data_IF_185389141612
#
_entry.id   IF_185389141612
#
_cell.length_a   1.000
_cell.length_b   1.000
_cell.length_c   1.000
_cell.angle_alpha   90.00
_cell.angle_beta   90.00
_cell.angle_gamma   90.00
#
_symmetry.space_group_name_H-M   'P 1'
#
loop_
_entity.id
_entity.type
_entity.pdbx_description
1 polymer ?
#
# COMPACT_ATOMS: atom_id res chain seq x y z
N UNK A 1 3.88 -19.56 5.07
CA UNK A 1 4.09 -18.89 6.39
C UNK A 1 4.95 -17.72 6.39
N UNK A 2 4.54 -16.49 6.92
CA UNK A 2 4.85 -15.35 7.44
C UNK A 2 6.02 -15.44 8.70
N UNK A 3 7.19 -15.61 8.46
CA UNK A 3 7.98 -15.58 9.71
C UNK A 3 8.23 -14.98 10.49
N UNK A 4 7.90 -13.95 11.82
CA UNK A 4 7.67 -13.30 12.48
C UNK A 4 7.09 -13.54 13.57
N UNK A 5 7.41 -14.61 14.59
CA UNK A 5 6.65 -14.97 15.69
C UNK A 5 6.40 -14.35 16.93
N UNK A 6 5.37 -14.25 17.36
CA UNK A 6 5.72 -13.68 18.83
C UNK A 6 5.97 -14.71 19.77
N UNK A 7 6.45 -13.26 20.92
CA UNK A 7 7.20 -14.40 22.37
C UNK A 7 5.99 -16.05 22.87
N UNK A 8 5.06 -16.00 22.39
CA UNK A 8 4.28 -16.72 22.31
C UNK A 8 4.14 -18.10 20.98
N UNK A 9 5.48 -17.76 20.31
CA UNK A 9 5.23 -18.72 18.85
C UNK A 9 4.24 -18.19 18.00
N UNK A 10 3.76 -17.23 18.39
CA UNK A 10 2.34 -17.10 17.46
C UNK A 10 2.72 -16.46 16.27
N UNK A 11 2.06 -16.64 14.73
CA UNK A 11 2.36 -16.57 13.70
C UNK A 11 1.85 -14.97 13.69
N UNK A 12 2.18 -13.80 13.10
CA UNK A 12 2.28 -12.68 12.43
C UNK A 12 0.86 -12.95 11.73
N UNK A 13 -0.82 -12.89 12.08
CA UNK A 13 -1.59 -12.62 11.25
C UNK A 13 -1.39 -11.67 9.99
N UNK A 14 -1.18 -11.92 9.47
CA UNK A 14 -1.24 -10.53 8.22
C UNK A 14 -2.14 -10.83 7.37
N UNK A 15 -2.73 -11.71 7.02
CA UNK A 15 -4.09 -11.54 5.93
C UNK A 15 -5.21 -11.06 6.97
N UNK A 16 -5.49 -10.87 8.49
CA UNK A 16 -6.33 -9.74 9.23
C UNK A 16 -5.72 -8.58 9.46
N UNK A 17 -4.65 -8.25 9.62
CA UNK A 17 -3.82 -7.04 9.60
C UNK A 17 -4.29 -6.31 9.01
N UNK A 18 -4.46 -6.53 7.14
CA UNK A 18 -4.21 -6.01 6.12
C UNK A 18 -5.53 -6.02 5.51
N UNK A 19 -6.72 -6.97 6.34
CA UNK A 19 -7.83 -6.83 6.40
C UNK A 19 -8.88 -5.67 6.64
N UNK A 20 -8.20 -4.89 7.57
CA UNK A 20 -8.72 -4.19 8.40
C UNK A 20 -8.30 -2.80 8.12
N UNK A 21 -7.27 -2.49 7.10
CA UNK A 21 -6.86 -1.54 6.88
C UNK A 21 -7.65 -0.60 6.20
N UNK A 22 -7.89 0.68 6.28
CA UNK A 22 -8.89 1.35 5.83
C UNK A 22 -8.47 2.73 5.11
N UNK A 23 -7.51 2.96 5.67
CA UNK A 23 -6.95 4.08 4.78
C UNK A 23 -5.40 4.51 5.39
N UNK A 24 -5.14 4.74 3.77
CA UNK A 24 -4.04 5.17 3.69
C UNK A 24 -3.58 4.48 2.25
N UNK A 25 -2.33 5.52 1.41
CA UNK A 25 -1.41 4.88 0.05
C UNK A 25 -0.51 4.11 0.77
N UNK A 26 -0.04 3.13 0.11
CA UNK A 26 0.80 1.83 -0.03
C UNK A 26 2.03 2.23 1.07
N UNK A 27 2.30 3.99 0.95
CA UNK A 27 3.57 4.10 2.05
C UNK A 27 2.89 4.35 3.32
N UNK A 28 1.59 4.75 3.89
CA UNK A 28 1.20 4.38 5.43
C UNK A 28 0.84 2.61 5.42
N UNK A 29 0.30 1.76 5.16
CA UNK A 29 0.24 0.61 5.34
C UNK A 29 1.35 -0.23 4.96
N UNK A 30 2.17 0.38 4.73
CA UNK A 30 3.60 -0.11 5.31
C UNK A 30 4.35 0.31 5.90
N UNK A 31 4.35 1.17 7.03
CA UNK A 31 4.47 1.94 7.98
C UNK A 31 3.63 1.26 9.09
N UNK A 32 2.55 1.05 8.89
CA UNK A 32 1.38 0.33 9.73
C UNK A 32 2.21 -0.83 10.30
N UNK A 33 2.31 -1.76 9.20
CA UNK A 33 2.96 -3.12 8.72
C UNK A 33 4.23 -3.14 9.69
N UNK A 34 4.97 -2.56 9.21
CA UNK A 34 6.27 -2.62 10.07
C UNK A 34 6.24 -2.07 11.82
N UNK A 35 5.00 -1.60 12.39
CA UNK A 35 4.68 -0.78 13.08
C UNK A 35 3.94 -2.02 13.76
N UNK A 36 3.23 -2.75 13.70
CA UNK A 36 2.46 -3.66 13.75
C UNK A 36 2.91 -5.17 13.99
N UNK A 37 4.02 -4.98 13.07
CA UNK A 37 4.86 -6.49 13.06
C UNK A 37 6.00 -6.06 14.32
N UNK A 38 6.78 -5.31 14.49
CA UNK A 38 7.42 -5.18 15.58
C UNK A 38 6.71 -5.23 16.72
N UNK A 39 5.68 -5.09 17.17
CA UNK A 39 4.52 -4.88 18.27
C UNK A 39 4.28 -6.39 18.40
N UNK A 40 4.19 -6.93 17.30
CA UNK A 40 3.44 -8.69 17.58
C UNK A 40 4.80 -9.58 18.24
N UNK A 41 6.09 -9.28 17.51
CA UNK A 41 7.20 -9.90 17.89
C UNK A 41 8.05 -9.64 19.03
N UNK A 42 7.50 -8.28 20.04
CA UNK A 42 7.42 -7.60 21.49
C UNK A 42 9.16 -6.93 21.52
N UNK A 43 8.90 -6.01 19.98
CA UNK A 43 9.95 -4.75 19.84
C UNK A 43 11.47 -5.36 19.20
N UNK A 44 11.93 -6.36 18.83
CA UNK A 44 12.86 -6.45 18.04
C UNK A 44 12.66 -7.88 17.61
N UNK A 45 13.06 -7.60 15.93
CA UNK A 45 12.68 -9.33 15.08
C UNK A 45 13.97 -10.00 15.31
N UNK A 46 13.52 -11.06 15.78
CA UNK A 46 14.65 -12.27 15.77
C UNK A 46 15.99 -12.66 14.14
N UNK A 47 15.48 -11.53 13.70
CA UNK A 47 15.47 -12.26 11.62
C UNK A 47 15.37 -11.03 11.05
N UNK A 48 16.10 -10.51 10.05
CA UNK A 48 15.37 -9.68 8.66
C UNK A 48 13.99 -9.80 8.21
N UNK A 49 13.35 -8.58 7.97
CA UNK A 49 12.44 -8.52 7.03
C UNK A 49 12.23 -7.52 6.30
N UNK A 50 11.58 -7.79 4.57
CA UNK A 50 11.20 -7.39 3.87
C UNK A 50 9.86 -7.06 3.55
N UNK A 51 9.13 -5.86 3.20
CA UNK A 51 7.89 -5.96 2.53
C UNK A 51 7.80 -4.80 1.29
N UNK A 52 7.31 -5.66 0.67
CA UNK A 52 6.79 -4.32 -0.83
C UNK A 52 4.90 -4.27 -0.53
N UNK A 53 4.76 -3.09 -1.15
CA UNK A 53 3.40 -2.57 -1.10
C UNK A 53 3.34 -2.31 -2.28
N UNK A 54 2.38 -2.77 -3.26
CA UNK A 54 1.69 -2.17 -4.75
C UNK A 54 0.52 -1.90 -4.87
N UNK A 55 0.32 -0.44 -5.08
CA UNK A 55 -1.17 -0.23 -5.43
C UNK A 55 -1.45 -0.14 -6.45
N UNK A 56 -2.17 -0.61 -6.94
CA UNK A 56 -2.84 -0.41 -8.59
C UNK A 56 -3.37 0.90 -8.80
N UNK A 57 -2.86 1.80 -9.42
CA UNK A 57 -3.80 2.54 -10.09
C UNK A 57 -4.96 2.71 -11.06
N UNK A 58 -6.06 3.68 -10.63
CA UNK A 58 -6.75 3.35 -11.71
C UNK A 58 -6.11 3.93 -13.40
N UNK A 59 -6.60 2.89 -14.49
CA UNK A 59 -6.03 3.30 -16.29
C UNK A 59 -6.86 4.71 -16.15
N UNK A 60 -5.13 5.58 -16.27
CA UNK A 60 -5.70 6.72 -17.00
C UNK A 60 -6.58 6.17 -18.64
N UNK A 61 -7.80 6.44 -18.67
CA UNK A 61 -8.50 6.22 -19.75
C UNK A 61 -7.88 7.18 -20.74
N UNK A 62 -7.04 6.21 -21.68
CA UNK A 62 -6.72 7.08 -22.81
C UNK A 62 -7.65 8.58 -23.30
N UNK A 63 -8.60 8.53 -23.37
CA UNK A 63 -10.19 9.47 -24.59
C UNK A 63 -10.22 10.64 -23.85
N UNK A 64 -10.11 10.81 -22.18
CA UNK A 64 -10.38 11.94 -21.46
C UNK A 64 -9.17 13.46 -21.34
N UNK A 65 -8.08 12.66 -22.10
CA UNK A 65 -6.49 13.67 -21.85
C UNK A 65 -6.59 14.40 -23.51
N UNK A 66 -6.71 13.71 -24.56
CA UNK A 66 -6.70 14.33 -26.14
C UNK A 66 -8.59 15.53 -26.31
N UNK A 67 -9.34 15.59 -25.05
CA UNK A 67 -10.34 17.06 -25.01
C UNK A 67 -9.10 17.94 -24.65
N UNK A 68 -8.33 18.19 -23.98
CA UNK A 68 -7.78 19.44 -23.74
C UNK A 68 -6.39 20.12 -24.59
N UNK A 69 -6.14 18.77 -25.42
CA UNK A 69 -5.17 19.15 -26.73
C UNK A 69 -5.70 19.85 -27.96
N UNK A 70 -7.24 20.48 -27.92
CA UNK A 70 -7.55 20.77 -28.98
C UNK A 70 -7.55 22.04 -29.13
N UNK A 71 -7.03 23.40 -29.44
CA UNK A 71 -7.48 24.51 -29.49
C UNK A 71 -8.02 24.74 -29.90
N UNK A 72 -9.28 25.31 -29.77
CA UNK A 72 -10.81 25.83 -30.46
C UNK A 72 -10.21 27.29 -30.83
N UNK A 73 -9.18 27.06 -31.67
CA UNK A 73 -9.41 28.99 -32.36
C UNK A 73 -10.28 29.34 -32.83
N UNK A 74 -10.95 30.45 -32.25
CA UNK A 74 -12.07 30.54 -33.38
C UNK A 74 -11.90 31.81 -34.55
N UNK A 75 -11.94 31.19 -35.22
CA UNK A 75 -12.03 32.36 -36.42
C UNK A 75 -13.32 33.24 -36.93
N UNK A 76 -13.39 34.19 -35.92
CA UNK A 76 -14.02 35.25 -36.42
C UNK A 76 -13.89 35.42 -38.16
N UNK A 77 -15.31 35.69 -38.01
CA UNK A 77 -15.89 36.60 -39.72
C UNK A 77 -15.83 36.13 -41.19
#
# INVERSE_FOLDING_TARGET
MIEARAPDGSFYPLAQRVGQWRCSGPEGLLHHLRRDLLDHVGGRLGDDAAMVVIQRSPALHPVQQLKKMVPVNGAHR
#
